data_IF_576870629733
#
_entry.id   IF_576870629733
#
_cell.length_a   1.000
_cell.length_b   1.000
_cell.length_c   1.000
_cell.angle_alpha   90.00
_cell.angle_beta   90.00
_cell.angle_gamma   90.00
#
_symmetry.space_group_name_H-M   'P 1'
#
loop_
_entity.id
_entity.type
_entity.pdbx_description
1 polymer ?
#
# COMPACT_ATOMS: atom_id res chain seq x y z
N UNK A 1 0.40 18.53 -7.24
CA UNK A 1 -0.92 19.49 -7.40
C UNK A 1 -1.76 19.09 -6.24
N UNK A 2 -1.69 19.70 -4.99
CA UNK A 2 -1.67 19.29 -3.31
C UNK A 2 -3.09 19.59 -3.21
N UNK A 3 -3.88 19.05 -3.14
CA UNK A 3 -5.48 19.41 -2.66
C UNK A 3 -6.66 19.87 -3.63
N UNK A 4 -6.10 19.13 -5.14
CA UNK A 4 -7.75 19.44 -6.03
C UNK A 4 -7.78 18.06 -5.96
N UNK A 5 -9.74 18.22 -6.56
CA UNK A 5 -10.13 17.41 -6.47
C UNK A 5 -9.79 16.25 -7.25
N UNK A 6 -9.56 14.84 -7.23
CA UNK A 6 -9.61 13.56 -8.62
C UNK A 6 -10.24 14.29 -9.48
N UNK A 7 -9.81 14.05 -10.67
CA UNK A 7 -10.96 14.34 -12.06
C UNK A 7 -11.72 13.16 -11.64
N UNK A 8 -12.11 12.47 -10.47
CA UNK A 8 -13.08 11.57 -11.06
C UNK A 8 -14.11 10.96 -9.40
N UNK A 9 -15.01 10.82 -9.42
CA UNK A 9 -15.89 10.60 -8.18
C UNK A 9 -14.94 9.61 -7.29
N UNK A 10 -14.69 9.32 -6.05
CA UNK A 10 -14.17 8.05 -5.91
C UNK A 10 -15.43 7.40 -5.48
N UNK A 11 -15.60 6.14 -5.74
CA UNK A 11 -16.48 5.17 -5.01
C UNK A 11 -17.03 4.74 -3.63
N UNK A 12 -18.42 4.28 -3.22
CA UNK A 12 -18.75 4.62 -2.03
C UNK A 12 -17.82 3.35 -1.53
N UNK A 13 -17.39 3.37 0.18
CA UNK A 13 -16.58 2.42 0.55
C UNK A 13 -17.32 0.55 0.94
N UNK A 14 -18.72 0.88 0.19
CA UNK A 14 -19.10 -0.36 0.43
C UNK A 14 -19.17 -1.18 -1.24
N UNK A 15 -18.43 -0.34 -2.00
CA UNK A 15 -18.07 -1.00 -3.32
C UNK A 15 -16.40 -0.69 -3.69
N UNK A 16 -15.61 -0.82 -2.21
CA UNK A 16 -14.58 -1.20 -2.18
C UNK A 16 -14.11 -2.17 -1.69
N UNK A 17 -12.80 -2.84 -1.99
CA UNK A 17 -11.83 -3.97 -0.96
C UNK A 17 -11.09 -3.49 -0.77
N UNK A 18 -10.37 -3.22 0.66
CA UNK A 18 -9.26 -2.96 1.03
C UNK A 18 -8.54 -3.50 1.29
N UNK A 19 -7.24 -3.31 0.92
CA UNK A 19 -5.68 -4.18 1.59
C UNK A 19 -5.66 -3.95 2.92
N UNK A 20 -4.53 -4.58 3.56
CA UNK A 20 -3.93 -4.61 5.07
C UNK A 20 -3.18 -2.86 4.63
N UNK A 21 -1.61 -2.89 3.41
CA UNK A 21 -1.39 -1.69 3.09
C UNK A 21 -2.41 -0.69 2.55
N UNK A 22 -3.41 -0.72 2.09
CA UNK A 22 -4.00 0.74 1.95
C UNK A 22 -4.32 1.78 2.50
N UNK A 23 -4.09 2.97 3.07
CA UNK A 23 -3.90 4.33 3.70
C UNK A 23 -5.34 4.57 3.76
N UNK A 24 -6.71 4.27 3.01
CA UNK A 24 -8.02 5.12 2.80
C UNK A 24 -7.65 6.59 1.97
N UNK A 25 -6.55 6.46 0.92
CA UNK A 25 -6.59 8.18 0.29
C UNK A 25 -5.62 7.77 -0.74
N UNK A 26 -6.08 8.22 -2.11
CA UNK A 26 -5.18 8.36 -3.25
C UNK A 26 -3.80 8.91 -3.32
N UNK A 27 -3.71 9.63 -2.08
CA UNK A 27 -2.33 10.21 -2.07
C UNK A 27 -1.60 9.90 -1.05
N UNK A 28 -0.06 10.31 -1.66
CA UNK A 28 1.02 9.32 -0.57
C UNK A 28 1.01 10.28 0.71
N UNK A 29 1.38 9.71 1.88
CA UNK A 29 1.57 10.38 2.99
C UNK A 29 -0.35 10.82 3.29
N UNK A 30 -1.36 10.62 2.31
CA UNK A 30 -2.90 10.91 3.07
C UNK A 30 -3.40 9.37 3.92
N UNK A 31 -3.99 9.69 4.82
CA UNK A 31 -4.83 8.71 5.43
C UNK A 31 -6.34 9.01 5.50
N UNK A 32 -6.91 8.06 4.64
CA UNK A 32 -8.45 8.08 4.73
C UNK A 32 -9.32 7.53 5.67
N UNK A 33 -10.81 7.75 5.94
CA UNK A 33 -11.35 6.62 6.94
C UNK A 33 -11.58 5.35 6.44
N UNK A 34 -11.21 4.86 7.13
CA UNK A 34 -11.39 3.06 6.72
C UNK A 34 -12.37 2.18 7.53
N UNK A 35 -13.31 1.16 6.78
CA UNK A 35 -14.18 0.43 7.49
C UNK A 35 -13.59 0.10 9.18
N UNK A 36 -14.37 -0.06 9.91
CA UNK A 36 -13.80 -0.75 11.39
C UNK A 36 -13.12 -2.03 11.05
N UNK A 37 -12.01 -2.41 11.07
CA UNK A 37 -11.03 -3.95 10.79
C UNK A 37 -10.41 -3.67 9.51
N UNK A 38 -10.22 -2.38 9.06
CA UNK A 38 -9.58 -2.31 7.64
C UNK A 38 -8.46 -1.72 8.04
N UNK A 39 -7.36 -1.67 7.03
CA UNK A 39 -6.01 -1.39 6.99
C UNK A 39 -4.97 -1.42 7.91
N UNK A 40 -4.59 -0.82 8.60
CA UNK A 40 -3.39 -0.82 9.67
C UNK A 40 -2.05 -0.81 9.62
N UNK A 41 -1.31 -1.54 8.45
CA UNK A 41 0.18 -1.79 8.19
C UNK A 41 0.60 -0.99 7.16
N UNK A 42 -0.15 -0.07 7.07
CA UNK A 42 0.24 1.50 6.49
C UNK A 42 0.40 2.71 7.56
N UNK A 43 1.06 2.28 8.76
CA UNK A 43 1.57 3.82 9.44
C UNK A 43 1.74 4.86 8.70
N UNK A 44 2.56 5.00 7.85
CA UNK A 44 2.93 6.04 7.33
C UNK A 44 2.09 6.68 5.87
N UNK A 45 1.05 6.05 5.21
CA UNK A 45 0.59 6.02 4.15
C UNK A 45 1.24 5.96 3.15
N UNK A 46 2.42 5.41 3.25
CA UNK A 46 3.02 5.03 2.03
C UNK A 46 2.70 4.19 0.83
N UNK A 47 3.14 3.94 -0.11
CA UNK A 47 2.82 3.19 -1.46
C UNK A 47 3.87 1.97 -1.19
N UNK A 48 2.76 0.96 -1.34
CA UNK A 48 3.52 -0.66 -1.67
C UNK A 48 3.40 -1.15 -2.85
N UNK A 49 4.66 -1.43 -3.15
CA UNK A 49 4.69 -2.46 -4.38
C UNK A 49 5.61 -3.32 -4.20
N UNK A 50 4.92 -4.84 -5.12
CA UNK A 50 5.70 -6.29 -4.84
C UNK A 50 6.96 -5.88 -5.62
N UNK A 51 8.21 -6.19 -4.63
CA UNK A 51 9.75 -5.95 -5.33
C UNK A 51 10.20 -7.91 -5.56
N UNK A 52 9.60 -8.11 -6.49
CA UNK A 52 10.24 -9.88 -6.63
C UNK A 52 11.08 -9.56 -8.20
N UNK A 53 11.44 -11.43 -8.32
CA UNK A 53 12.10 -11.34 -9.27
C UNK A 53 10.83 -12.01 -10.30
N UNK A 54 10.81 -11.33 -11.42
CA UNK A 54 10.56 -11.76 -12.91
C UNK A 54 9.84 -13.35 -13.45
N UNK A 55 11.18 -14.17 -12.35
CA UNK A 55 11.17 -15.69 -13.08
C UNK A 55 9.95 -16.78 -12.24
N UNK A 56 8.40 -16.72 -12.37
CA UNK A 56 7.69 -16.73 -11.64
C UNK A 56 8.10 -17.95 -10.59
N UNK A 57 8.99 -18.95 -10.79
CA UNK A 57 9.37 -20.06 -9.60
C UNK A 57 9.95 -19.84 -8.65
N UNK A 58 10.47 -18.18 -9.45
CA UNK A 58 11.31 -17.77 -7.89
C UNK A 58 10.92 -17.40 -7.05
N UNK A 59 9.60 -16.68 -7.00
CA UNK A 59 7.92 -16.27 -6.16
C UNK A 59 7.60 -17.17 -5.09
N UNK A 60 7.92 -18.19 -5.54
CA UNK A 60 7.11 -19.63 -4.80
C UNK A 60 8.33 -20.38 -3.78
N UNK A 61 7.93 -20.71 -2.71
CA UNK A 61 8.56 -21.69 -1.30
C UNK A 61 8.33 -22.67 -1.63
N UNK A 62 8.69 -23.96 -2.62
CA UNK A 62 8.62 -25.73 -2.59
C UNK A 62 7.29 -25.51 -3.14
N UNK A 63 7.14 -24.86 -4.29
CA UNK A 63 5.72 -24.53 -4.82
C UNK A 63 4.92 -24.79 -4.70
N UNK A 64 4.69 -23.53 -3.30
CA UNK A 64 3.94 -22.57 -2.59
C UNK A 64 3.68 -21.19 -2.52
N UNK A 65 2.35 -20.39 -3.42
CA UNK A 65 2.63 -18.67 -3.52
C UNK A 65 2.17 -18.26 -2.02
N UNK A 66 2.43 -17.04 -1.73
CA UNK A 66 3.61 -16.37 -2.29
C UNK A 66 4.73 -16.74 -1.10
N UNK A 67 5.85 -16.56 -1.59
CA UNK A 67 7.04 -16.65 -0.98
C UNK A 67 8.64 -16.75 -1.72
N UNK A 68 9.92 -17.10 -1.08
CA UNK A 68 10.84 -17.02 -1.52
C UNK A 68 11.20 -15.71 -2.07
N UNK A 69 11.62 -15.31 -3.46
CA UNK A 69 12.33 -13.89 -3.73
C UNK A 69 10.89 -12.84 -4.15
N UNK A 70 10.17 -13.04 -2.64
CA UNK A 70 9.37 -11.43 -2.68
C UNK A 70 9.65 -10.76 -1.63
N UNK A 71 10.14 -9.62 -1.77
CA UNK A 71 9.61 -8.50 -0.69
C UNK A 71 8.97 -7.26 -1.13
N UNK A 72 8.69 -6.51 -0.41
CA UNK A 72 7.70 -5.29 -0.56
C UNK A 72 8.81 -4.41 -0.42
N UNK A 73 8.42 -3.02 -1.47
CA UNK A 73 8.96 -1.87 -1.55
C UNK A 73 8.03 -0.87 -0.88
N UNK A 74 8.58 0.18 -0.35
CA UNK A 74 7.62 1.08 0.48
C UNK A 74 7.62 2.41 -0.02
N UNK A 75 7.20 3.33 -0.64
CA UNK A 75 7.14 4.59 -0.95
C UNK A 75 6.92 5.49 0.07
N UNK A 76 7.89 6.52 0.65
CA UNK A 76 7.37 6.84 2.12
C UNK A 76 7.33 8.59 1.74
N UNK A 77 6.21 9.03 2.05
CA UNK A 77 5.80 10.83 2.37
C UNK A 77 7.30 11.41 2.76
N UNK A 78 7.73 12.32 2.35
CA UNK A 78 9.09 13.07 3.04
C UNK A 78 8.68 14.13 3.76
N UNK A 79 7.68 14.18 4.95
CA UNK A 79 7.64 14.83 5.73
C UNK A 79 6.79 15.18 6.74
N UNK A 80 6.40 13.04 7.06
CA UNK A 80 5.57 12.60 8.15
C UNK A 80 6.55 11.84 9.65
N UNK A 81 7.74 12.89 10.12
CA UNK A 81 8.15 12.17 11.39
C UNK A 81 8.46 10.41 11.31
N UNK A 82 8.81 10.32 9.66
CA UNK A 82 9.25 8.66 9.47
C UNK A 82 10.27 8.92 9.61
N UNK A 83 10.52 7.55 10.56
CA UNK A 83 11.74 7.20 10.85
C UNK A 83 12.16 5.84 10.11
N UNK A 84 12.70 6.19 8.81
CA UNK A 84 13.06 4.97 7.96
C UNK A 84 14.23 4.66 8.37
N UNK A 85 14.68 3.19 9.26
CA UNK A 85 15.82 2.32 9.47
C UNK A 85 16.82 2.38 8.57
N UNK A 86 17.48 3.11 9.01
CA UNK A 86 19.28 2.61 8.16
C UNK A 86 19.57 1.40 7.98
#
# INVERSE_FOLDING_TARGET
DHGKPLPVTLPDTLALTFGAFYSGSPFLGGAGVLPPGEGGFNQNSGFFYMWHSHNEVEITAGNLFPGSMLTMLIVEPPNKGVVIPQ
#
